data_IF_227362235541
#
_entry.id   IF_227362235541
#
_cell.length_a   1.000
_cell.length_b   1.000
_cell.length_c   1.000
_cell.angle_alpha   90.00
_cell.angle_beta   90.00
_cell.angle_gamma   90.00
#
_symmetry.space_group_name_H-M   'P 1'
#
loop_
_entity.id
_entity.type
_entity.pdbx_description
1 polymer ?
#
# COMPACT_ATOMS: atom_id res chain seq x y z
N UNK A 1 46.72 -73.89 -16.55
CA UNK A 1 45.92 -73.55 -15.33
C UNK A 1 45.79 -72.27 -14.38
N UNK A 2 44.68 -72.00 -13.89
CA UNK A 2 44.21 -70.76 -13.49
C UNK A 2 45.50 -69.80 -12.47
N UNK A 3 45.34 -68.43 -12.49
CA UNK A 3 44.93 -67.34 -11.52
C UNK A 3 45.37 -65.79 -12.19
N UNK A 4 44.83 -64.84 -11.79
CA UNK A 4 45.02 -63.71 -11.49
C UNK A 4 45.07 -62.82 -12.26
N UNK A 5 43.66 -62.08 -11.54
CA UNK A 5 42.76 -60.49 -11.90
C UNK A 5 44.30 -59.57 -11.64
N UNK A 6 44.37 -57.93 -11.54
CA UNK A 6 43.56 -57.20 -11.31
C UNK A 6 43.19 -56.20 -12.40
N UNK A 7 42.20 -55.88 -12.81
CA UNK A 7 41.35 -54.10 -12.32
C UNK A 7 42.44 -53.26 -13.62
N UNK A 8 41.86 -52.98 -14.71
CA UNK A 8 42.61 -52.02 -15.73
C UNK A 8 41.68 -50.34 -15.20
N UNK A 9 42.14 -49.96 -14.77
CA UNK A 9 41.45 -48.35 -14.91
C UNK A 9 41.49 -47.12 -16.06
N UNK A 10 40.51 -47.58 -16.63
CA UNK A 10 40.72 -46.32 -17.78
C UNK A 10 40.98 -44.80 -17.85
N UNK A 11 41.45 -44.71 -18.69
CA UNK A 11 42.07 -42.91 -18.22
C UNK A 11 41.21 -42.26 -18.80
N UNK A 12 41.10 -40.66 -18.20
CA UNK A 12 40.31 -39.88 -18.52
C UNK A 12 41.12 -38.80 -19.65
N UNK A 13 40.52 -38.30 -20.76
CA UNK A 13 41.04 -37.34 -21.31
C UNK A 13 40.94 -36.09 -20.49
N UNK A 14 41.75 -35.08 -20.70
CA UNK A 14 41.73 -33.44 -20.92
C UNK A 14 40.50 -32.70 -21.91
N UNK A 15 39.01 -32.62 -21.22
CA UNK A 15 38.13 -31.55 -21.76
C UNK A 15 38.66 -30.14 -21.10
N UNK A 16 39.31 -29.24 -21.92
CA UNK A 16 39.07 -27.83 -21.90
C UNK A 16 37.81 -27.89 -22.07
N UNK A 17 36.96 -27.29 -20.88
CA UNK A 17 35.96 -26.13 -20.76
C UNK A 17 36.34 -24.99 -21.08
N UNK A 18 36.14 -24.28 -22.38
CA UNK A 18 36.30 -22.86 -22.68
C UNK A 18 34.74 -22.07 -21.55
N UNK A 19 35.37 -21.14 -21.44
CA UNK A 19 34.54 -19.87 -20.25
C UNK A 19 33.29 -20.31 -20.22
N UNK A 20 32.19 -21.11 -19.43
CA UNK A 20 31.25 -20.27 -19.28
C UNK A 20 31.35 -19.13 -18.71
N UNK A 21 30.81 -18.64 -19.76
CA UNK A 21 29.71 -17.15 -19.52
C UNK A 21 28.70 -17.43 -18.89
N UNK A 22 29.07 -17.58 -17.74
CA UNK A 22 27.72 -17.34 -16.74
C UNK A 22 26.97 -16.15 -16.83
N UNK A 23 25.90 -16.65 -17.49
CA UNK A 23 24.56 -15.44 -17.65
C UNK A 23 24.62 -14.84 -16.05
N UNK A 24 25.41 -13.98 -15.80
CA UNK A 24 25.02 -12.93 -14.75
C UNK A 24 23.83 -12.03 -15.25
N UNK A 25 22.91 -12.24 -15.70
CA UNK A 25 22.04 -11.71 -15.82
C UNK A 25 21.70 -11.15 -14.35
N UNK A 26 22.15 -9.97 -14.05
CA UNK A 26 21.86 -9.28 -12.83
C UNK A 26 20.14 -9.91 -12.18
N UNK A 27 20.01 -10.78 -10.61
CA UNK A 27 18.82 -11.12 -10.28
C UNK A 27 18.43 -9.64 -10.13
N UNK A 28 17.26 -8.95 -10.73
CA UNK A 28 16.62 -7.69 -10.58
C UNK A 28 16.19 -7.94 -9.36
N UNK A 29 16.38 -7.18 -8.45
CA UNK A 29 16.23 -6.87 -7.60
C UNK A 29 14.28 -6.65 -7.15
N UNK A 30 13.70 -7.38 -6.50
CA UNK A 30 12.63 -8.36 -5.82
C UNK A 30 11.27 -6.56 -6.08
N UNK A 31 12.14 -6.08 -5.83
CA UNK A 31 11.88 -4.61 -5.06
C UNK A 31 11.02 -3.46 -6.69
N UNK A 32 12.02 -4.15 -7.47
CA UNK A 32 11.87 -2.86 -8.68
C UNK A 32 10.59 -2.95 -9.44
N UNK A 33 9.93 -3.57 -9.89
CA UNK A 33 9.25 -3.51 -10.39
C UNK A 33 8.08 -3.20 -10.08
N UNK A 34 8.11 -3.50 -8.37
CA UNK A 34 6.33 -2.64 -8.14
C UNK A 34 6.96 -0.88 -7.85
N UNK A 35 8.66 -0.37 -7.27
CA UNK A 35 8.42 0.75 -7.73
C UNK A 35 8.79 1.58 -8.95
N UNK A 36 8.97 0.81 -10.00
CA UNK A 36 8.54 1.41 -11.44
C UNK A 36 7.23 1.59 -11.78
N UNK A 37 6.18 0.69 -11.16
CA UNK A 37 5.03 0.93 -11.35
C UNK A 37 4.83 1.78 -10.81
N UNK A 38 4.78 2.25 -9.50
CA UNK A 38 4.18 2.71 -8.61
C UNK A 38 4.77 4.13 -8.68
N UNK A 39 5.65 4.78 -9.67
CA UNK A 39 6.46 5.89 -9.84
C UNK A 39 5.42 6.17 -11.33
N UNK A 40 5.21 5.15 -12.50
CA UNK A 40 4.14 5.22 -13.27
C UNK A 40 2.72 5.74 -12.91
N UNK A 41 2.32 4.91 -12.06
CA UNK A 41 1.16 5.45 -11.30
C UNK A 41 1.01 6.57 -10.75
N UNK A 42 2.02 7.04 -10.25
CA UNK A 42 1.79 8.67 -10.00
C UNK A 42 1.38 9.48 -10.61
N UNK A 43 2.94 9.44 -12.12
CA UNK A 43 2.31 10.37 -12.87
C UNK A 43 0.94 10.02 -13.79
N UNK A 44 0.58 9.31 -13.51
CA UNK A 44 -0.82 8.86 -14.38
C UNK A 44 -2.05 9.25 -12.88
N UNK A 45 -2.36 9.96 -11.96
CA UNK A 45 -2.53 10.58 -11.17
C UNK A 45 -3.32 9.19 -9.94
N UNK A 46 -2.89 8.10 -10.61
CA UNK A 46 -3.97 7.08 -10.07
C UNK A 46 -2.73 6.52 -8.31
N UNK A 47 -3.38 7.79 -7.68
CA UNK A 47 -2.44 7.38 -5.94
C UNK A 47 -2.42 6.44 -5.31
N UNK A 48 -3.69 5.78 -5.58
CA UNK A 48 -4.25 4.40 -4.37
C UNK A 48 -3.47 3.50 -4.77
N UNK A 49 -3.78 2.98 -6.01
CA UNK A 49 -2.74 2.10 -6.85
C UNK A 49 -1.04 2.31 -6.58
N UNK A 50 -0.76 3.52 -6.85
CA UNK A 50 0.75 3.75 -6.68
C UNK A 50 1.03 3.12 -5.21
N UNK A 51 0.51 3.57 -4.01
CA UNK A 51 0.51 3.72 -2.81
C UNK A 51 0.64 1.93 -2.53
N UNK A 52 -0.24 1.02 -3.00
CA UNK A 52 -0.26 -0.41 -2.81
C UNK A 52 1.30 -0.89 -3.63
N UNK A 53 1.38 -0.24 -4.48
CA UNK A 53 2.51 -0.78 -5.40
C UNK A 53 4.05 -0.32 -4.91
N UNK A 54 4.18 0.76 -4.13
CA UNK A 54 5.56 1.18 -3.13
C UNK A 54 4.89 0.74 -1.90
N UNK A 55 3.92 0.44 -1.21
CA UNK A 55 4.34 -0.57 0.01
C UNK A 55 4.63 -1.71 -0.34
N UNK A 56 4.54 -2.34 -1.31
CA UNK A 56 5.20 -3.54 -1.61
C UNK A 56 6.26 -3.48 -1.87
N UNK A 57 6.75 -2.75 -2.65
CA UNK A 57 8.26 -2.43 -3.03
C UNK A 57 9.31 -2.26 -1.55
N UNK A 58 8.63 -1.81 -0.57
CA UNK A 58 9.36 -0.93 0.44
C UNK A 58 9.52 -2.49 1.46
N UNK A 59 8.42 -3.16 1.45
CA UNK A 59 8.67 -4.71 2.09
C UNK A 59 9.17 -5.53 1.52
N UNK A 60 9.26 -5.73 0.41
CA UNK A 60 10.42 -6.72 -0.62
C UNK A 60 11.81 -5.67 -0.27
N UNK A 61 11.81 -4.44 0.06
CA UNK A 61 13.38 -3.79 -0.16
C UNK A 61 13.49 -4.01 1.17
N UNK A 62 13.00 -4.51 2.82
CA UNK A 62 13.31 -4.57 4.15
C UNK A 62 13.42 -5.91 4.09
N UNK A 63 12.77 -6.79 3.24
CA UNK A 63 13.06 -8.41 3.47
C UNK A 63 14.35 -8.10 2.48
N UNK A 64 15.05 -7.69 1.65
CA UNK A 64 16.34 -7.66 1.04
C UNK A 64 17.23 -7.38 1.86
N UNK A 65 17.27 -6.16 3.16
CA UNK A 65 18.14 -5.68 3.83
C UNK A 65 18.02 -7.16 5.11
N UNK A 66 17.41 -8.18 4.80
CA UNK A 66 17.54 -8.91 6.10
C UNK A 66 15.97 -8.71 7.40
N UNK A 67 15.41 -7.94 6.68
CA UNK A 67 14.44 -7.51 8.25
C UNK A 67 13.23 -7.83 7.58
N UNK A 68 11.99 -8.23 8.68
CA UNK A 68 10.80 -8.69 8.70
C UNK A 68 9.42 -7.78 9.41
N UNK A 69 8.23 -7.58 8.92
CA UNK A 69 7.66 -6.90 10.23
C UNK A 69 7.08 -6.25 9.52
N UNK A 70 6.98 -5.58 8.30
CA UNK A 70 6.67 -4.16 7.99
C UNK A 70 7.31 -2.94 8.52
N UNK A 71 8.10 -3.15 9.30
CA UNK A 71 8.94 -1.42 10.17
C UNK A 71 9.26 -0.70 9.62
N UNK A 72 9.27 -1.03 8.36
CA UNK A 72 9.79 -0.22 7.23
C UNK A 72 8.92 0.94 6.84
N UNK A 73 7.18 0.35 7.01
CA UNK A 73 5.70 1.12 6.49
C UNK A 73 5.25 1.58 7.81
N UNK A 74 5.40 0.58 9.30
CA UNK A 74 4.62 1.20 10.29
C UNK A 74 5.98 2.20 11.14
N UNK A 75 6.86 1.67 11.22
CA UNK A 75 7.50 2.71 11.96
C UNK A 75 8.75 3.21 11.40
N UNK A 76 8.67 3.83 10.36
CA UNK A 76 9.97 4.06 9.05
C UNK A 76 11.25 4.68 10.00
N UNK A 77 11.02 5.87 10.79
CA UNK A 77 12.07 6.40 11.45
C UNK A 77 12.80 5.59 12.58
N UNK A 78 12.23 4.60 13.20
CA UNK A 78 12.76 3.62 14.43
C UNK A 78 13.40 2.47 13.31
N UNK A 79 13.11 2.64 12.10
CA UNK A 79 13.47 1.30 11.07
C UNK A 79 14.78 1.94 10.55
N UNK A 80 14.85 2.80 10.12
CA UNK A 80 16.04 3.68 9.82
C UNK A 80 17.05 4.36 10.16
N UNK A 81 16.60 4.50 11.69
CA UNK A 81 17.94 4.65 12.95
C UNK A 81 18.10 2.90 13.63
N UNK A 82 17.83 1.97 13.01
CA UNK A 82 18.61 0.58 12.95
C UNK A 82 19.60 0.21 12.05
N UNK A 83 19.07 0.93 10.52
CA UNK A 83 19.80 0.10 9.08
C UNK A 83 20.03 1.20 8.61
N UNK A 84 20.58 2.47 9.00
CA UNK A 84 21.11 3.40 7.91
C UNK A 84 22.45 3.84 8.02
N UNK A 85 23.03 3.30 9.12
CA UNK A 85 24.93 3.39 8.89
C UNK A 85 25.34 1.70 8.57
N UNK A 86 24.33 0.84 7.91
CA UNK A 86 24.96 -0.08 7.24
C UNK A 86 24.58 -0.07 5.62
N UNK A 87 23.68 0.63 5.41
CA UNK A 87 23.19 1.03 3.52
C UNK A 87 24.26 1.27 2.81
N UNK A 88 24.29 0.72 1.91
CA UNK A 88 25.64 1.02 0.63
C UNK A 88 24.69 2.71 0.16
N UNK A 89 25.66 3.27 -0.31
CA UNK A 89 25.32 4.75 -0.79
C UNK A 89 23.95 4.34 -2.27
N UNK A 90 24.47 3.59 -2.74
CA UNK A 90 23.40 3.26 -3.70
C UNK A 90 21.72 2.63 -3.28
N UNK A 91 21.80 2.00 -2.14
CA UNK A 91 20.51 1.21 -1.04
C UNK A 91 20.47 2.46 -0.85
N UNK A 92 20.81 3.56 -0.28
CA UNK A 92 20.60 5.40 0.57
C UNK A 92 19.61 5.51 -0.43
N UNK A 93 20.46 5.56 -1.84
CA UNK A 93 19.84 6.99 -2.46
C UNK A 93 18.68 5.81 -2.88
N UNK A 94 18.36 5.00 -3.92
CA UNK A 94 16.88 4.01 -3.29
C UNK A 94 16.13 4.06 -2.82
N UNK A 95 16.11 4.08 -1.46
CA UNK A 95 15.53 4.42 0.11
C UNK A 95 14.85 5.57 -0.19
N UNK A 96 15.37 6.66 -0.57
CA UNK A 96 15.16 7.96 -0.46
C UNK A 96 14.13 8.07 -1.62
N UNK A 97 14.12 7.59 -3.01
CA UNK A 97 13.33 7.70 -3.60
C UNK A 97 12.05 6.88 -3.32
N UNK A 98 12.29 5.75 -3.01
CA UNK A 98 10.97 5.37 -2.61
C UNK A 98 10.06 6.21 -1.29
N UNK A 99 10.93 6.46 -0.50
CA UNK A 99 10.56 7.40 0.57
C UNK A 99 9.88 8.63 -0.40
N UNK A 100 10.31 8.94 -0.84
CA UNK A 100 9.88 10.62 -2.01
C UNK A 100 8.60 9.97 -2.73
N UNK A 101 8.62 8.84 -3.55
CA UNK A 101 7.45 8.63 -4.65
C UNK A 101 6.50 8.41 -3.53
N UNK A 102 6.29 7.78 -2.16
CA UNK A 102 5.19 7.50 -1.06
C UNK A 102 4.61 8.70 -0.58
N UNK A 103 5.70 9.36 -0.15
CA UNK A 103 5.36 10.73 -0.30
C UNK A 103 4.27 11.91 -0.81
N UNK A 104 5.07 11.67 -2.42
CA UNK A 104 4.32 12.46 -3.13
C UNK A 104 2.76 11.74 -3.60
N UNK A 105 2.47 10.50 -3.16
CA UNK A 105 1.49 9.55 -3.56
C UNK A 105 0.53 9.97 -2.34
N UNK A 106 1.12 10.29 -1.11
CA UNK A 106 0.37 10.71 0.20
C UNK A 106 -0.12 11.85 -0.18
N UNK A 107 0.52 12.92 -0.74
CA UNK A 107 0.27 14.48 -0.75
C UNK A 107 -0.72 14.80 -1.32
N UNK A 108 -0.99 13.50 -2.71
CA UNK A 108 -2.23 13.38 -3.81
C UNK A 108 -2.90 13.29 -3.46
N UNK A 109 -3.34 12.23 -2.03
CA UNK A 109 -4.28 11.69 -1.04
C UNK A 109 -5.03 12.15 -0.43
N UNK A 110 -4.09 13.50 0.15
CA UNK A 110 -4.37 14.18 1.15
C UNK A 110 -3.64 14.18 2.46
N UNK A 111 -2.86 12.98 2.41
CA UNK A 111 -2.32 12.18 3.90
C UNK A 111 -1.16 13.12 4.07
N UNK A 112 -1.52 14.75 4.33
CA UNK A 112 0.05 15.36 4.64
C UNK A 112 0.58 15.44 5.58
N UNK A 113 0.11 14.88 6.55
CA UNK A 113 1.17 14.47 8.19
C UNK A 113 1.53 13.10 7.81
N UNK A 114 1.53 12.45 7.35
CA UNK A 114 1.91 10.93 6.97
C UNK A 114 3.06 11.41 5.65
N UNK A 115 3.01 12.32 4.66
CA UNK A 115 4.32 12.94 3.80
C UNK A 115 5.11 13.34 4.55
N UNK A 116 4.49 14.15 4.97
CA UNK A 116 5.96 15.07 5.95
C UNK A 116 6.82 13.50 6.81
N UNK A 117 6.30 12.66 7.37
CA UNK A 117 7.00 11.44 7.78
C UNK A 117 8.29 11.17 6.97
N UNK A 118 7.29 10.91 5.40
CA UNK A 118 7.85 9.93 4.25
C UNK A 118 9.62 11.00 3.81
N UNK A 119 8.98 12.52 4.08
CA UNK A 119 9.79 13.46 4.04
C UNK A 119 11.25 13.49 4.89
N UNK A 120 11.15 13.23 5.96
CA UNK A 120 11.76 13.19 6.91
C UNK A 120 12.73 12.33 7.02
N UNK A 121 12.27 10.82 6.79
CA UNK A 121 12.94 9.95 5.96
C UNK A 121 13.46 9.81 5.04
N UNK A 122 13.25 10.70 3.84
CA UNK A 122 14.14 10.77 2.38
C UNK A 122 15.09 11.74 3.25
N UNK A 123 15.37 12.82 4.25
CA UNK A 123 16.05 13.75 4.31
C UNK A 123 17.24 13.15 5.33
N UNK A 124 16.66 12.55 5.87
CA UNK A 124 18.23 11.08 6.63
C UNK A 124 18.54 10.59 5.44
N UNK A 125 18.25 10.33 4.52
CA UNK A 125 18.87 9.16 4.10
C UNK A 125 19.53 10.00 2.71
N UNK A 126 19.52 11.51 2.46
CA UNK A 126 19.74 12.09 1.42
C UNK A 126 20.05 13.26 1.93
N UNK A 127 20.89 14.29 3.09
CA UNK A 127 20.49 15.30 3.87
C UNK A 127 20.86 16.24 2.87
N UNK A 128 22.06 16.38 1.94
CA UNK A 128 22.41 17.41 0.69
C UNK A 128 21.30 17.39 -0.61
N UNK A 129 20.33 16.41 -0.67
CA UNK A 129 18.91 16.89 -1.43
C UNK A 129 18.20 17.97 -0.97
N UNK A 130 18.79 19.29 -1.77
CA UNK A 130 17.94 20.60 -2.08
C UNK A 130 16.51 20.25 -2.57
N UNK A 131 16.15 19.12 -3.33
CA UNK A 131 14.65 18.70 -3.63
C UNK A 131 13.83 18.33 -2.94
N UNK A 132 14.69 17.31 -2.12
CA UNK A 132 13.64 16.22 -0.41
C UNK A 132 13.12 17.54 0.11
N UNK A 133 14.37 18.76 0.35
CA UNK A 133 14.09 20.22 1.47
C UNK A 133 13.25 21.21 1.05
N UNK A 134 13.02 21.28 -0.32
CA UNK A 134 11.85 21.90 -0.93
C UNK A 134 10.54 21.31 -0.88
N UNK A 135 10.11 19.94 -1.03
CA UNK A 135 9.16 19.00 -1.36
C UNK A 135 8.89 19.63 0.34
N UNK A 136 9.60 19.51 0.92
CA UNK A 136 9.22 18.80 2.18
C UNK A 136 8.24 20.42 3.05
N UNK A 137 9.25 21.50 2.51
CA UNK A 137 8.76 22.53 2.76
C UNK A 137 7.30 23.14 1.78
N UNK A 138 7.42 22.63 1.05
CA UNK A 138 5.88 22.53 0.25
C UNK A 138 4.86 21.93 1.05
N UNK A 139 5.26 20.74 1.09
CA UNK A 139 3.77 20.10 1.72
C UNK A 139 3.90 20.73 3.60
N UNK A 140 4.57 21.14 3.88
CA UNK A 140 4.44 21.78 5.58
C UNK A 140 3.69 22.54 5.40
N UNK A 141 3.92 23.63 3.95
CA UNK A 141 3.20 24.97 3.72
C UNK A 141 1.28 24.70 3.45
N UNK A 142 1.63 23.55 2.88
CA UNK A 142 0.10 22.93 2.00
C UNK A 142 -0.65 22.60 3.51
N UNK A 143 -0.21 21.83 4.50
CA UNK A 143 -0.33 21.13 5.71
C UNK A 143 -0.89 22.37 6.66
N UNK A 144 0.02 23.44 7.12
CA UNK A 144 -0.38 24.47 7.90
C UNK A 144 -1.16 25.55 6.93
N UNK A 145 -1.44 25.41 6.21
CA UNK A 145 -2.49 26.60 5.05
C UNK A 145 -3.90 25.66 5.71
N UNK A 146 -3.63 24.85 5.95
CA UNK A 146 -5.04 23.89 6.16
C UNK A 146 -5.38 23.67 8.30
N UNK A 147 -4.19 24.75 8.93
CA UNK A 147 -4.17 24.59 10.51
C UNK A 147 -4.54 25.71 11.12
N UNK A 148 -5.37 26.63 10.16
CA UNK A 148 -6.47 27.90 10.41
C UNK A 148 -7.64 27.77 10.95
N UNK A 149 -8.41 26.28 11.67
CA UNK A 149 -9.29 26.18 12.59
C UNK A 149 -9.33 24.90 12.94
N UNK A 150 -9.39 25.49 14.52
CA UNK A 150 -10.32 23.77 14.92
C UNK A 150 -11.68 23.64 14.77
N UNK A 151 -12.32 23.09 13.04
CA UNK A 151 -13.42 23.07 13.24
C UNK A 151 -13.75 22.09 13.54
N UNK A 152 -14.35 21.71 14.62
CA UNK A 152 -15.24 20.85 14.91
C UNK A 152 -16.68 21.44 14.28
N UNK A 153 -16.96 20.56 13.32
CA UNK A 153 -18.67 20.72 13.28
C UNK A 153 -19.41 21.39 12.01
N UNK A 154 -17.99 21.70 11.41
CA UNK A 154 -18.58 21.90 9.43
C UNK A 154 -17.62 21.77 8.42
N UNK A 155 -18.11 20.65 7.69
CA UNK A 155 -17.51 19.85 6.45
C UNK A 155 -17.28 18.46 6.45
N UNK A 156 -16.70 17.81 7.69
CA UNK A 156 -16.55 16.39 7.53
C UNK A 156 -17.54 15.93 8.07
N UNK A 157 -17.96 15.01 7.10
CA UNK A 157 -19.00 13.70 6.84
C UNK A 157 -18.28 12.86 8.52
N UNK A 158 -19.54 12.57 9.59
CA UNK A 158 -19.04 11.61 10.38
C UNK A 158 -19.04 10.06 9.96
N UNK A 159 -18.13 9.61 9.97
CA UNK A 159 -18.20 8.25 9.63
C UNK A 159 -18.19 7.29 11.33
N UNK A 160 -18.76 6.72 11.24
CA UNK A 160 -18.84 5.11 12.28
C UNK A 160 -18.87 4.22 11.42
N UNK A 161 -18.31 3.37 12.80
CA UNK A 161 -17.47 1.90 11.95
C UNK A 161 -18.24 0.92 13.32
N UNK A 162 -19.14 0.17 12.76
CA UNK A 162 -19.90 -1.09 13.33
C UNK A 162 -19.44 -2.10 13.10
N UNK A 163 -19.11 -2.68 14.11
CA UNK A 163 -18.38 -3.94 14.08
C UNK A 163 -19.03 -4.98 15.08
N UNK A 164 -18.43 -6.16 15.09
CA UNK A 164 -18.73 -7.30 16.01
C UNK A 164 -19.03 -8.95 15.01
N UNK A 165 -19.18 -9.69 16.02
CA UNK A 165 -18.88 -11.19 15.88
C UNK A 165 -20.10 -11.67 14.32
N UNK A 166 -19.75 -12.86 14.15
CA UNK A 166 -21.38 -12.85 13.41
C UNK A 166 -21.99 -13.47 13.89
N UNK A 167 -23.44 -13.48 13.41
CA UNK A 167 -24.35 -12.90 14.30
C UNK A 167 -24.85 -11.78 15.54
N UNK A 168 -23.85 -10.66 15.76
CA UNK A 168 -23.92 -10.27 16.91
C UNK A 168 -24.70 -9.14 16.43
N UNK A 169 -25.80 -9.40 15.44
CA UNK A 169 -27.16 -8.05 15.12
C UNK A 169 -26.90 -6.88 15.06
N UNK A 170 -25.47 -7.04 13.89
CA UNK A 170 -24.72 -5.90 13.08
C UNK A 170 -25.75 -5.31 12.13
N UNK A 171 -26.81 -6.41 11.27
CA UNK A 171 -27.35 -5.92 10.11
C UNK A 171 -28.91 -5.36 10.84
N UNK A 172 -29.47 -6.42 11.60
CA UNK A 172 -30.23 -5.54 12.88
C UNK A 172 -30.32 -4.31 12.96
N UNK A 173 -28.97 -3.83 14.02
CA UNK A 173 -29.22 -2.43 14.21
C UNK A 173 -28.82 -1.49 12.65
N UNK A 174 -28.17 -1.81 11.90
CA UNK A 174 -28.11 -1.33 10.64
C UNK A 174 -29.57 -0.45 10.10
N UNK A 175 -30.28 -2.22 10.11
CA UNK A 175 -31.78 -1.63 9.54
C UNK A 175 -32.19 -1.05 10.16
N UNK A 176 -32.64 -1.08 11.31
CA UNK A 176 -32.73 0.00 12.64
C UNK A 176 -32.46 0.93 12.11
N UNK A 177 -31.53 1.50 12.18
CA UNK A 177 -30.66 3.07 11.76
C UNK A 177 -31.33 3.72 10.39
N UNK A 178 -31.83 2.46 9.46
CA UNK A 178 -32.31 3.12 8.12
C UNK A 178 -33.69 3.46 8.25
N UNK A 179 -34.55 2.30 8.73
CA UNK A 179 -35.91 2.05 8.97
C UNK A 179 -36.04 3.48 9.96
N UNK A 180 -35.40 4.35 10.54
CA UNK A 180 -35.54 5.21 11.93
C UNK A 180 -35.78 6.68 11.13
N UNK A 181 -37.07 7.42 11.57
CA UNK A 181 -37.35 8.75 10.84
C UNK A 181 -35.90 9.37 11.78
N UNK A 182 -35.01 9.69 11.23
CA UNK A 182 -34.09 10.02 12.42
C UNK A 182 -33.33 11.60 11.60
N UNK A 183 -33.97 11.83 10.13
CA UNK A 183 -33.86 13.04 9.70
C UNK A 183 -32.62 13.31 8.81
N UNK A 184 -31.44 12.03 8.63
CA UNK A 184 -30.43 12.38 8.38
C UNK A 184 -29.70 11.62 7.37
N UNK A 185 -29.24 11.98 6.14
CA UNK A 185 -28.55 11.26 5.13
C UNK A 185 -27.83 10.44 5.40
N UNK A 186 -27.65 9.08 5.86
CA UNK A 186 -26.71 8.43 6.08
C UNK A 186 -26.28 7.22 4.36
N UNK A 187 -25.23 7.53 4.21
CA UNK A 187 -24.33 6.32 3.41
C UNK A 187 -23.61 5.05 4.65
N UNK A 188 -24.09 4.21 3.61
CA UNK A 188 -24.06 2.89 4.36
C UNK A 188 -22.79 2.03 3.32
N UNK A 189 -21.62 1.49 4.08
CA UNK A 189 -20.82 0.83 3.31
C UNK A 189 -20.59 -0.72 4.09
N UNK A 190 -20.64 -1.56 3.21
CA UNK A 190 -21.12 -2.80 3.77
C UNK A 190 -19.96 -4.11 3.35
N UNK A 191 -19.25 -4.61 3.38
CA UNK A 191 -18.57 -6.00 2.85
C UNK A 191 -19.09 -7.01 3.04
N UNK A 192 -19.73 -7.53 2.35
CA UNK A 192 -20.49 -8.70 1.94
C UNK A 192 -19.37 -9.89 1.59
N UNK A 193 -19.81 -10.78 1.96
CA UNK A 193 -18.75 -12.15 0.74
C UNK A 193 -19.82 -12.97 0.85
N UNK A 194 -20.29 -13.35 -0.39
CA UNK A 194 -21.38 -14.16 -1.03
C UNK A 194 -21.85 -13.64 -2.04
N UNK A 195 -22.57 -14.59 -3.29
CA UNK A 195 -22.94 -14.16 -4.30
C UNK A 195 -24.24 -13.72 -4.42
N UNK A 196 -24.86 -14.03 -3.22
CA UNK A 196 -26.23 -13.50 -3.41
C UNK A 196 -26.22 -12.50 -2.09
N UNK A 197 -26.64 -10.96 -2.28
CA UNK A 197 -27.13 -10.12 -1.07
C UNK A 197 -28.07 -10.60 -0.25
N UNK A 198 -27.54 -11.09 1.06
CA UNK A 198 -28.84 -11.67 1.66
C UNK A 198 -29.25 -10.38 2.68
N UNK A 199 -28.70 -8.77 2.67
CA UNK A 199 -28.65 -8.34 3.57
C UNK A 199 -29.60 -7.18 2.70
N UNK A 200 -29.38 -7.02 1.03
CA UNK A 200 -30.01 -6.10 0.34
C UNK A 200 -31.78 -6.27 0.38
N UNK A 201 -32.30 -7.69 0.43
CA UNK A 201 -33.19 -7.42 1.07
C UNK A 201 -34.16 -7.16 1.73
N UNK A 202 -33.37 -6.85 3.24
CA UNK A 202 -33.96 -6.45 4.18
C UNK A 202 -33.87 -4.88 4.37
N UNK A 203 -32.58 -4.13 3.50
CA UNK A 203 -32.28 -3.01 3.42
C UNK A 203 -33.38 -2.07 2.53
N UNK A 204 -33.91 -2.75 1.72
CA UNK A 204 -34.79 -2.57 0.54
C UNK A 204 -36.64 -2.27 1.23
N UNK A 205 -36.87 -3.45 1.66
CA UNK A 205 -38.17 -3.26 2.45
C UNK A 205 -38.67 -2.04 3.57
N UNK A 206 -37.73 -0.86 3.95
CA UNK A 206 -38.11 0.01 4.57
C UNK A 206 -38.71 1.08 3.77
N UNK A 207 -39.98 1.36 4.11
CA UNK A 207 -41.05 2.52 3.70
C UNK A 207 -39.88 3.98 2.98
N UNK A 208 -38.61 4.09 2.40
CA UNK A 208 -38.50 5.25 1.78
C UNK A 208 -37.36 5.07 0.66
N UNK A 209 -37.98 3.49 0.25
CA UNK A 209 -36.52 3.21 -0.81
C UNK A 209 -37.06 3.93 -2.37
N UNK A 210 -37.43 4.72 -2.48
CA UNK A 210 -37.32 5.85 -3.78
C UNK A 210 -36.43 7.26 -3.51
N UNK A 211 -35.44 6.98 -4.04
CA UNK A 211 -34.67 7.59 -4.73
C UNK A 211 -33.31 8.34 -3.52
N UNK A 212 -32.91 7.05 -2.75
CA UNK A 212 -31.35 6.88 -2.57
C UNK A 212 -30.61 6.16 -3.31
N UNK A 213 -29.68 7.08 -3.74
CA UNK A 213 -28.69 6.23 -4.79
C UNK A 213 -28.23 4.74 -3.65
N UNK A 214 -28.71 3.85 -3.97
CA UNK A 214 -28.06 2.50 -3.86
C UNK A 214 -26.84 1.92 -5.10
N UNK A 215 -25.79 2.18 -4.40
CA UNK A 215 -24.47 1.73 -5.62
C UNK A 215 -24.26 0.20 -5.52
N UNK A 216 -24.95 -0.84 -5.80
CA UNK A 216 -24.01 -2.05 -5.28
C UNK A 216 -22.71 -2.11 -5.62
N UNK A 217 -22.20 -2.60 -5.18
CA UNK A 217 -20.98 -3.17 -5.54
C UNK A 217 -20.36 -4.52 -5.83
N UNK A 218 -20.88 -5.37 -6.96
CA UNK A 218 -20.67 -6.99 -6.84
C UNK A 218 -19.14 -7.16 -7.42
N UNK A 219 -18.71 -8.25 -6.22
CA UNK A 219 -17.68 -8.82 -7.15
C UNK A 219 -16.16 -8.57 -6.43
N UNK A 220 -15.65 -8.98 -5.48
CA UNK A 220 -14.48 -8.83 -5.81
C UNK A 220 -13.12 -8.06 -5.03
N UNK A 221 -13.35 -8.08 -3.23
CA UNK A 221 -12.26 -7.59 -2.73
C UNK A 221 -12.44 -6.13 -2.57
N UNK A 222 -12.76 -5.47 -1.52
CA UNK A 222 -12.62 -4.02 -1.43
C UNK A 222 -11.06 -3.54 -1.47
N UNK A 223 -10.16 -4.43 -2.06
CA UNK A 223 -8.84 -3.83 -2.40
C UNK A 223 -8.65 -3.66 -3.86
N UNK A 224 -9.26 -4.16 -4.80
CA UNK A 224 -8.75 -3.87 -6.29
C UNK A 224 -9.80 -3.25 -7.33
N UNK A 225 -11.16 -2.36 -6.75
CA UNK A 225 -11.30 -1.58 -7.59
C UNK A 225 -12.51 -0.31 -6.93
N UNK A 226 -12.24 -0.56 -5.80
CA UNK A 226 -13.91 0.30 -5.28
C UNK A 226 -13.83 1.90 -4.74
N UNK A 227 -12.37 2.33 -4.89
CA UNK A 227 -12.12 3.89 -4.21
C UNK A 227 -12.72 4.78 -5.65
N UNK A 228 -12.62 4.56 -6.77
CA UNK A 228 -13.38 5.28 -7.88
C UNK A 228 -14.90 5.54 -7.43
N UNK A 229 -15.61 4.98 -7.03
CA UNK A 229 -16.92 5.02 -7.04
C UNK A 229 -17.23 5.14 -5.70
N UNK A 230 -16.07 4.86 -4.39
CA UNK A 230 -16.79 5.57 -3.57
C UNK A 230 -16.61 6.92 -3.62
N UNK A 231 -15.33 7.96 -4.06
CA UNK A 231 -15.11 8.82 -4.11
C UNK A 231 -16.53 9.64 -4.84
N UNK A 232 -17.08 9.50 -6.02
CA UNK A 232 -18.58 9.36 -6.43
C UNK A 232 -19.48 9.45 -6.02
N UNK A 233 -19.93 9.00 -4.98
CA UNK A 233 -21.06 8.66 -4.12
C UNK A 233 -20.88 9.67 -3.13
N UNK A 234 -19.87 10.00 -2.54
CA UNK A 234 -19.74 10.66 -1.65
C UNK A 234 -18.81 12.31 -1.84
N UNK A 235 -19.07 12.76 -3.19
CA UNK A 235 -19.34 13.95 -3.82
C UNK A 235 -20.83 14.47 -3.80
#
# INVERSE_FOLDING_TARGET
>A
EFLCLPTARAARPPILWSSTRALAVSAMAAWRAPFEEASALLKEGKSFDGVQKINAALELFETELGHSGQRILKEPRAFLDDVVAGLAPEQKSTLCDMYVVRADLLTALGALKRALVELDCAALLAPEDGEVAEKRAKVEQKAGAGDGTQQDGQGKIPVSVLTGFLGSGKTTLLNHILEANHGKRIAVIENEFGEVGIDDALVKGGAMAEEENIVEMNNGCICCTVRGDLITGLK
#
